data_IF_928138624059
#
_entry.id   IF_928138624059
#
_cell.length_a   1.000
_cell.length_b   1.000
_cell.length_c   1.000
_cell.angle_alpha   90.00
_cell.angle_beta   90.00
_cell.angle_gamma   90.00
#
_symmetry.space_group_name_H-M   'P 1'
#
loop_
_entity.id
_entity.type
_entity.pdbx_description
1 polymer ?
#
# COMPACT_ATOMS: atom_id res chain seq x y z
N UNK A 1 -9.28 -11.08 -5.20
CA UNK A 1 -8.11 -10.80 -4.63
C UNK A 1 -7.48 -9.73 -5.24
N UNK A 2 -6.69 -9.02 -4.13
CA UNK A 2 -5.80 -7.62 -4.36
C UNK A 2 -4.61 -8.07 -3.93
N UNK A 3 -3.42 -7.66 -3.92
CA UNK A 3 -2.23 -7.89 -3.40
C UNK A 3 -1.57 -6.17 -3.28
N UNK A 4 -1.29 -6.06 -1.99
CA UNK A 4 -0.69 -4.56 -1.93
C UNK A 4 1.13 -4.98 -1.11
N UNK A 5 1.74 -4.46 -2.26
CA UNK A 5 3.20 -4.28 -2.39
C UNK A 5 3.45 -2.60 -1.77
N UNK A 6 4.25 -2.66 -0.97
CA UNK A 6 4.93 -1.52 -0.37
C UNK A 6 6.18 -1.55 -0.61
N UNK A 7 6.87 -0.53 -1.23
CA UNK A 7 8.22 -0.45 -1.43
C UNK A 7 8.88 0.81 -0.42
N UNK A 8 10.18 0.36 -0.26
CA UNK A 8 11.05 1.31 0.60
C UNK A 8 11.85 1.84 -0.65
N UNK A 9 12.70 3.21 -0.15
CA UNK A 9 13.30 3.82 -1.22
C UNK A 9 14.89 3.05 -1.78
N UNK A 10 15.06 2.29 0.16
CA UNK A 10 15.94 1.09 -0.04
C UNK A 10 15.94 -0.20 -1.02
N UNK A 11 14.99 -0.19 -1.15
CA UNK A 11 14.78 -1.40 -1.92
C UNK A 11 13.97 -2.39 -1.33
N UNK A 12 13.37 -2.46 0.03
CA UNK A 12 12.58 -2.91 0.97
C UNK A 12 11.14 -3.43 -0.04
N UNK A 13 10.86 -4.08 0.75
CA UNK A 13 9.55 -5.19 0.16
C UNK A 13 9.28 -5.44 1.56
N UNK A 14 7.44 -5.40 1.44
CA UNK A 14 6.49 -5.92 2.26
C UNK A 14 5.50 -6.20 1.32
N UNK A 15 4.56 -7.52 1.33
CA UNK A 15 3.93 -7.93 0.56
C UNK A 15 2.50 -8.58 1.51
N UNK A 16 1.65 -7.79 1.17
CA UNK A 16 0.06 -8.12 2.10
C UNK A 16 -1.11 -8.93 1.04
N UNK A 17 -2.10 -9.24 1.43
CA UNK A 17 -3.22 -9.61 0.44
C UNK A 17 -4.72 -9.68 1.05
N UNK A 18 -5.54 -9.28 0.59
CA UNK A 18 -7.11 -8.81 0.89
C UNK A 18 -7.86 -9.03 -0.42
N UNK A 19 -9.06 -8.80 0.18
CA UNK A 19 -10.55 -9.15 -1.04
C UNK A 19 -10.84 -7.67 -1.04
N UNK A 20 -10.56 -6.36 -0.36
CA UNK A 20 -10.41 -5.22 -0.82
C UNK A 20 -9.32 -4.22 0.14
N UNK A 21 -8.82 -3.27 -0.56
CA UNK A 21 -8.24 -2.12 -0.21
C UNK A 21 -8.86 -1.02 0.38
N UNK A 22 -8.41 0.07 0.81
CA UNK A 22 -9.02 1.22 1.20
C UNK A 22 -7.56 2.18 2.20
N UNK A 23 -7.72 3.40 1.18
CA UNK A 23 -6.24 4.32 1.66
C UNK A 23 -7.17 5.22 2.44
N UNK A 24 -6.42 5.91 3.39
CA UNK A 24 -6.73 7.32 4.15
C UNK A 24 -5.56 8.37 3.71
N UNK A 25 -6.02 9.23 2.99
CA UNK A 25 -4.20 10.14 2.63
C UNK A 25 -4.36 11.17 3.76
N UNK A 26 -5.02 11.16 4.90
CA UNK A 26 -4.54 11.96 6.01
C UNK A 26 -3.88 10.99 7.14
N UNK A 27 -3.80 9.58 7.34
CA UNK A 27 -2.93 8.73 7.84
C UNK A 27 -1.74 8.33 6.89
N UNK A 28 -2.08 8.67 5.31
CA UNK A 28 -1.15 7.95 4.47
C UNK A 28 -1.16 6.32 5.32
N UNK A 29 -2.64 6.20 5.47
CA UNK A 29 -2.30 4.56 6.01
C UNK A 29 -3.59 3.65 4.66
N UNK A 30 -2.93 2.69 4.78
CA UNK A 30 -3.73 1.06 4.03
C UNK A 30 -4.40 -0.06 4.51
N UNK A 31 -5.64 0.23 4.78
CA UNK A 31 -6.52 -0.63 5.33
C UNK A 31 -6.62 -2.15 4.04
N UNK A 32 -6.47 -3.46 4.87
CA UNK A 32 -6.31 -4.37 4.02
C UNK A 32 -7.50 -5.15 4.61
N UNK A 33 -8.50 -5.75 3.73
CA UNK A 33 -9.61 -6.72 4.59
C UNK A 33 -8.73 -7.95 5.17
N UNK A 34 -8.99 -8.13 6.49
CA UNK A 34 -8.33 -9.67 6.77
C UNK A 34 -7.49 -9.29 7.70
N UNK A 35 -6.94 -8.00 7.53
CA UNK A 35 -5.90 -7.84 8.60
C UNK A 35 -6.44 -6.99 10.08
N UNK A 36 -5.90 -6.73 11.29
CA UNK A 36 -6.43 -6.51 12.05
C UNK A 36 -6.00 -4.41 12.31
N UNK A 37 -4.47 -4.52 11.30
CA UNK A 37 -4.06 -3.46 11.49
C UNK A 37 -3.99 -3.00 10.04
N UNK A 38 -3.65 -1.49 10.00
CA UNK A 38 -3.13 -0.68 8.95
C UNK A 38 -1.56 -0.46 8.62
N UNK A 39 -1.29 -0.55 7.36
CA UNK A 39 -0.15 -0.32 7.13
C UNK A 39 0.07 1.20 6.82
N UNK A 40 1.14 1.49 7.63
CA UNK A 40 1.05 2.97 7.34
C UNK A 40 2.30 3.17 6.86
N UNK A 41 2.18 4.32 5.76
CA UNK A 41 3.23 4.51 4.29
C UNK A 41 4.43 5.42 5.35
N UNK A 42 5.39 5.38 5.58
CA UNK A 42 6.51 6.25 5.93
C UNK A 42 7.19 6.83 4.51
N UNK A 43 7.90 8.41 4.63
CA UNK A 43 8.27 9.27 3.66
C UNK A 43 8.90 8.38 2.65
N UNK A 44 8.46 8.63 1.56
CA UNK A 44 9.57 8.03 -0.09
C UNK A 44 9.14 6.46 -0.10
N UNK A 45 7.95 5.63 1.17
CA UNK A 45 7.18 4.80 0.43
C UNK A 45 5.90 4.84 -0.49
N UNK A 46 5.94 3.73 -1.66
CA UNK A 46 5.47 3.30 -2.51
C UNK A 46 4.22 2.17 -2.26
N UNK A 47 3.24 1.86 -1.73
CA UNK A 47 2.12 1.29 -2.27
C UNK A 47 1.52 0.66 -3.50
N UNK A 48 1.75 -0.28 -4.55
CA UNK A 48 0.93 -0.69 -5.09
C UNK A 48 0.47 -1.57 -5.08
N UNK A 49 -1.16 -1.22 -5.38
CA UNK A 49 -2.37 -2.31 -5.34
C UNK A 49 -2.54 -2.79 -6.57
N UNK A 50 -2.68 -4.58 -6.34
CA UNK A 50 -2.16 -4.74 -7.59
C UNK A 50 -3.44 -5.95 -7.71
N UNK A 51 -4.10 -6.02 -9.08
CA UNK A 51 -5.27 -7.34 -8.97
C UNK A 51 -4.24 -8.99 -9.02
N UNK A 52 -5.04 -10.17 -9.73
CA UNK A 52 -4.80 -11.60 -9.23
C UNK A 52 -4.56 -11.40 -10.51
N UNK A 53 -3.81 -10.75 -11.59
CA UNK A 53 -3.02 -10.85 -12.57
C UNK A 53 -1.79 -10.57 -12.71
N UNK A 54 -1.51 -9.67 -11.74
CA UNK A 54 -0.06 -8.73 -11.00
C UNK A 54 -0.36 -7.11 -12.10
N UNK A 55 -1.62 -6.65 -12.58
CA UNK A 55 -1.68 -5.21 -12.82
C UNK A 55 -1.75 -4.35 -11.70
N UNK A 56 -1.02 -3.73 -11.62
CA UNK A 56 -0.93 -2.29 -10.63
C UNK A 56 -2.61 -2.15 -11.15
N UNK A 57 -3.53 -1.44 -10.34
CA UNK A 57 -4.98 -1.26 -10.24
C UNK A 57 -4.89 0.51 -9.52
N UNK A 58 -3.75 0.41 -8.15
CA UNK A 58 -4.40 1.15 -7.91
C UNK A 58 -2.57 1.79 -7.19
N UNK A 59 -1.91 3.08 -7.10
CA UNK A 59 -0.52 3.42 -6.22
C UNK A 59 -0.80 4.81 -5.44
N UNK A 60 -0.14 4.56 -4.10
CA UNK A 60 -0.17 5.41 -3.07
C UNK A 60 1.49 5.72 -2.57
N UNK A 61 1.30 6.78 -2.70
CA UNK A 61 2.89 7.55 -2.34
C UNK A 61 3.00 8.27 -0.82
N UNK A 62 3.77 8.37 -0.27
CA UNK A 62 4.20 9.68 1.05
C UNK A 62 4.47 10.47 0.55
N UNK A 63 4.26 11.25 -0.31
CA UNK A 63 4.98 12.62 -0.21
C UNK A 63 4.81 13.48 0.75
N UNK A 64 6.18 14.26 1.24
CA UNK A 64 5.84 15.28 2.18
C UNK A 64 5.83 16.75 1.01
N UNK A 65 4.86 16.89 1.24
CA UNK A 65 4.43 18.26 0.43
C UNK A 65 5.23 19.27 1.26
N UNK A 66 6.16 19.67 0.09
CA UNK A 66 6.38 20.94 0.47
C UNK A 66 5.79 22.52 0.70
#
# INVERSE_FOLDING_TARGET
MLTVKVMSPDGGEEIHCGLSVGFNPWQQSIAVSGMDQNIFLKEGEVAYVMNQNGKTVSRYEHIVRQ
#
